data_IF_877969353594
#
_entry.id   IF_877969353594
#
_cell.length_a   1.000
_cell.length_b   1.000
_cell.length_c   1.000
_cell.angle_alpha   90.00
_cell.angle_beta   90.00
_cell.angle_gamma   90.00
#
_symmetry.space_group_name_H-M   'P 1'
#
loop_
_entity.id
_entity.type
_entity.pdbx_description
1 polymer ?
#
# COMPACT_ATOMS: atom_id res chain seq x y z
N UNK A 1 1.93 0.65 32.61
CA UNK A 1 0.89 1.32 31.66
C UNK A 1 0.56 2.76 31.56
N UNK A 2 0.88 2.60 30.31
CA UNK A 2 0.91 4.08 29.50
C UNK A 2 -0.60 3.89 29.48
N UNK A 3 -1.81 4.80 30.25
CA UNK A 3 -2.69 5.36 29.76
C UNK A 3 -3.14 5.95 28.10
N UNK A 4 -3.99 4.88 27.54
CA UNK A 4 -4.54 5.38 26.35
C UNK A 4 -4.89 6.57 26.70
N UNK A 5 -3.99 7.56 25.46
CA UNK A 5 -4.17 8.68 25.24
C UNK A 5 -5.17 9.24 24.66
N UNK A 6 -6.02 9.32 24.13
CA UNK A 6 -6.66 9.89 22.60
C UNK A 6 -6.52 10.99 21.89
N UNK A 7 -5.49 12.25 22.62
CA UNK A 7 -4.87 13.24 21.82
C UNK A 7 -3.53 12.46 20.84
N UNK A 8 -3.17 11.77 21.90
CA UNK A 8 -1.45 10.88 21.11
C UNK A 8 -2.06 10.26 19.90
N UNK A 9 -3.25 9.27 19.95
CA UNK A 9 -3.81 8.46 19.07
C UNK A 9 -4.69 9.14 17.99
N UNK A 10 -4.68 10.28 18.02
CA UNK A 10 -5.19 11.34 16.93
C UNK A 10 -3.48 11.70 15.69
N UNK A 11 -3.01 11.87 17.18
CA UNK A 11 -1.79 12.46 16.33
C UNK A 11 -0.99 11.28 15.65
N UNK A 12 -0.60 10.10 16.08
CA UNK A 12 -0.26 9.25 15.52
C UNK A 12 -0.79 8.61 14.10
N UNK A 13 -2.47 9.03 14.20
CA UNK A 13 -3.02 8.66 13.31
C UNK A 13 -2.70 9.64 11.95
N UNK A 14 -2.35 11.37 12.30
CA UNK A 14 -2.21 12.17 11.28
C UNK A 14 -0.50 11.71 10.97
N UNK A 15 0.42 11.08 11.75
CA UNK A 15 1.67 11.09 10.79
C UNK A 15 1.52 9.65 10.44
N UNK A 16 0.98 8.96 10.85
CA UNK A 16 0.87 7.46 9.46
C UNK A 16 0.34 7.97 8.47
N UNK A 17 -0.73 8.76 8.39
CA UNK A 17 -1.42 8.98 6.92
C UNK A 17 -0.13 9.86 6.39
N UNK A 18 0.39 10.73 6.88
CA UNK A 18 1.83 11.47 6.21
C UNK A 18 2.64 10.50 5.67
N UNK A 19 2.72 9.86 6.30
CA UNK A 19 4.08 8.08 5.78
C UNK A 19 3.58 7.39 5.15
N UNK A 20 2.24 7.29 5.25
CA UNK A 20 1.58 6.51 3.78
C UNK A 20 1.64 7.42 2.41
N UNK A 21 1.01 8.64 2.31
CA UNK A 21 1.98 9.29 1.00
C UNK A 21 3.02 9.28 0.99
N UNK A 22 4.21 9.76 1.80
CA UNK A 22 5.31 9.36 1.51
C UNK A 22 6.17 8.34 0.88
N UNK A 23 5.28 7.19 1.58
CA UNK A 23 6.04 5.77 0.75
C UNK A 23 4.98 5.29 -0.38
N UNK A 24 4.19 5.87 -0.89
CA UNK A 24 3.37 5.69 -2.44
C UNK A 24 4.25 6.55 -3.09
N UNK A 25 4.85 8.14 -2.62
CA UNK A 25 5.87 8.80 -3.54
C UNK A 25 7.03 8.11 -3.83
N UNK A 26 7.52 7.68 -2.51
CA UNK A 26 9.31 7.07 -2.97
C UNK A 26 8.99 6.00 -3.57
N UNK A 27 8.44 4.50 -3.42
CA UNK A 27 8.55 3.20 -3.84
C UNK A 27 7.59 3.76 -5.03
N UNK A 28 6.48 3.63 -5.37
CA UNK A 28 6.01 3.59 -6.79
C UNK A 28 6.32 3.37 -8.16
N UNK A 29 7.80 4.14 -8.20
CA UNK A 29 8.44 3.74 -9.25
C UNK A 29 9.29 2.55 -8.99
N UNK A 30 9.98 2.05 -8.02
CA UNK A 30 10.26 0.55 -8.11
C UNK A 30 9.26 -0.19 -7.88
N UNK A 31 8.25 0.20 -7.11
CA UNK A 31 7.18 -0.99 -7.12
C UNK A 31 6.92 -1.27 -8.79
N UNK A 32 6.22 -0.05 -9.47
CA UNK A 32 5.53 -0.34 -10.74
C UNK A 32 6.58 -1.29 -11.96
N UNK A 33 8.03 -0.76 -11.00
CA UNK A 33 9.24 -1.88 -12.10
C UNK A 33 9.63 -3.36 -11.95
N UNK A 34 8.76 -3.46 -10.63
CA UNK A 34 8.49 -4.85 -10.18
C UNK A 34 7.03 -5.77 -10.04
N UNK A 35 6.27 -4.85 -10.75
CA UNK A 35 5.22 -5.39 -11.34
C UNK A 35 5.09 -5.60 -12.42
N UNK A 36 5.95 -4.45 -13.21
CA UNK A 36 5.90 -4.92 -14.85
C UNK A 36 6.83 -5.88 -15.12
N UNK A 37 7.74 -6.49 -14.69
CA UNK A 37 8.70 -7.37 -14.30
C UNK A 37 7.84 -8.56 -14.13
N UNK A 38 6.92 -8.59 -12.79
CA UNK A 38 6.02 -9.76 -12.30
C UNK A 38 5.36 -10.01 -13.56
N UNK A 39 4.47 -9.18 -14.20
CA UNK A 39 3.20 -9.45 -15.10
C UNK A 39 4.15 -10.02 -16.70
N UNK A 40 5.15 -9.65 -16.97
CA UNK A 40 5.92 -10.19 -18.26
C UNK A 40 6.52 -11.63 -17.72
N UNK A 41 6.91 -12.02 -16.22
CA UNK A 41 7.23 -13.43 -16.00
C UNK A 41 6.25 -13.85 -16.05
N UNK A 42 4.86 -13.58 -15.55
CA UNK A 42 3.23 -14.17 -15.35
C UNK A 42 3.06 -14.58 -16.73
N UNK A 43 3.59 -13.87 -17.85
CA UNK A 43 2.95 -14.03 -19.00
C UNK A 43 3.40 -15.08 -20.05
N UNK A 44 5.32 -14.87 -19.76
CA UNK A 44 6.37 -15.78 -20.04
C UNK A 44 5.91 -17.31 -19.49
N UNK A 45 5.27 -17.69 -18.41
CA UNK A 45 5.34 -18.96 -17.95
C UNK A 45 4.22 -19.28 -17.98
N UNK A 46 3.00 -18.73 -17.86
CA UNK A 46 0.93 -19.06 -17.57
C UNK A 46 0.56 -18.79 -19.51
N UNK A 47 1.85 -18.23 -20.16
CA UNK A 47 1.14 -17.86 -21.78
C UNK A 47 -0.36 -17.54 -21.97
N UNK A 48 -0.61 -17.00 -22.93
CA UNK A 48 -1.67 -15.70 -23.38
C UNK A 48 -3.19 -16.87 -22.97
N UNK A 49 -3.48 -17.65 -22.70
CA UNK A 49 -4.29 -18.84 -21.98
C UNK A 49 -4.98 -17.77 -20.48
N UNK A 50 -3.59 -17.51 -20.28
CA UNK A 50 -4.47 -16.68 -18.99
C UNK A 50 -4.82 -15.14 -19.08
N UNK A 51 -4.61 -14.53 -20.25
CA UNK A 51 -4.85 -13.04 -20.85
C UNK A 51 -5.93 -12.84 -21.22
N UNK A 52 -7.01 -13.72 -21.20
CA UNK A 52 -8.46 -13.63 -21.92
C UNK A 52 -9.20 -13.04 -21.88
N UNK A 53 -9.34 -11.46 -21.88
CA UNK A 53 -10.57 -10.63 -22.65
C UNK A 53 -11.21 -10.36 -21.27
N UNK A 54 -11.24 -10.82 -19.77
CA UNK A 54 -12.07 -9.86 -18.95
C UNK A 54 -11.03 -10.01 -17.62
N UNK A 55 -10.40 -11.12 -17.56
CA UNK A 55 -9.22 -10.92 -16.89
C UNK A 55 -8.04 -9.83 -16.95
N UNK A 56 -8.49 -9.71 -17.70
CA UNK A 56 -7.25 -8.04 -17.50
C UNK A 56 -7.36 -7.28 -16.91
N UNK A 57 -8.55 -6.96 -16.54
CA UNK A 57 -9.48 -5.46 -15.81
C UNK A 57 -9.11 -6.06 -14.47
N UNK A 58 -9.37 -7.45 -14.52
CA UNK A 58 -9.22 -7.90 -12.28
C UNK A 58 -7.64 -8.13 -12.40
N UNK A 59 -7.01 -8.25 -13.65
CA UNK A 59 -5.76 -8.24 -13.22
C UNK A 59 -4.94 -7.23 -13.00
N UNK A 60 -4.97 -6.07 -14.05
CA UNK A 60 -5.02 -4.38 -13.73
C UNK A 60 -5.00 -4.76 -12.45
N UNK A 61 -6.04 -4.15 -11.89
CA UNK A 61 -6.67 -3.73 -11.09
C UNK A 61 -5.84 -4.81 -9.40
N UNK A 62 -5.83 -6.10 -10.06
CA UNK A 62 -4.76 -6.52 -8.72
C UNK A 62 -3.92 -6.37 -8.81
N UNK A 63 -2.84 -5.90 -9.56
CA UNK A 63 -1.42 -5.55 -9.63
C UNK A 63 -1.74 -4.20 -9.64
N UNK A 64 -2.56 -3.48 -9.43
CA UNK A 64 -2.45 -1.76 -9.11
C UNK A 64 -2.55 -2.11 -7.68
N UNK A 65 -3.78 -2.65 -6.95
CA UNK A 65 -4.11 -2.69 -5.52
C UNK A 65 -3.00 -3.55 -4.96
N UNK A 66 -2.50 -4.59 -5.61
CA UNK A 66 -1.18 -5.00 -4.71
C UNK A 66 -0.04 -4.38 -4.66
N UNK A 67 0.04 -3.61 -5.97
CA UNK A 67 1.24 -2.35 -5.66
C UNK A 67 1.14 -1.45 -4.30
N UNK A 68 0.16 -0.75 -4.57
CA UNK A 68 -0.39 0.16 -3.42
C UNK A 68 0.12 -0.39 -2.18
N UNK A 69 -0.54 -1.71 -2.02
CA UNK A 69 -0.96 -2.34 -0.56
C UNK A 69 0.95 -2.83 -0.28
N UNK A 70 1.82 -3.36 -1.10
CA UNK A 70 2.73 -3.55 -0.93
C UNK A 70 4.15 -2.08 -0.58
N UNK A 71 3.53 -1.06 -1.24
CA UNK A 71 4.49 0.07 -0.70
C UNK A 71 4.78 0.40 0.53
N UNK A 72 3.24 0.54 0.67
CA UNK A 72 2.38 0.78 2.27
C UNK A 72 3.21 -0.37 3.22
N UNK A 73 3.65 -2.01 2.91
CA UNK A 73 4.16 -2.82 3.63
C UNK A 73 5.71 -2.51 4.28
N UNK A 74 6.37 -2.50 2.66
CA UNK A 74 7.87 -2.35 2.76
C UNK A 74 8.01 -1.32 3.49
N UNK A 75 7.37 -0.28 3.36
CA UNK A 75 7.95 1.15 3.99
C UNK A 75 7.66 1.15 5.44
N UNK A 76 6.63 0.63 6.13
CA UNK A 76 6.33 0.61 7.07
C UNK A 76 7.22 -0.53 8.01
N UNK A 77 7.19 -1.62 6.96
CA UNK A 77 8.64 -2.47 7.78
C UNK A 77 9.58 -2.20 8.03
N UNK A 78 10.56 -1.47 7.17
CA UNK A 78 11.47 -0.39 7.31
C UNK A 78 11.39 0.63 8.30
N UNK A 79 10.18 1.39 8.32
CA UNK A 79 10.35 2.18 9.18
C UNK A 79 10.16 1.51 10.81
N UNK A 80 9.60 0.22 11.10
CA UNK A 80 9.41 -0.21 12.35
C UNK A 80 11.06 -1.16 12.63
N UNK A 81 11.67 -1.08 11.80
CA UNK A 81 12.64 -1.75 11.96
C UNK A 81 13.96 -0.83 12.30
N UNK A 82 13.82 0.31 11.36
CA UNK A 82 14.76 1.64 12.05
C UNK A 82 14.33 2.00 13.31
N UNK A 83 12.66 2.16 13.81
CA UNK A 83 12.77 2.58 15.06
C UNK A 83 12.70 1.33 16.07
N UNK A 84 13.08 0.25 16.32
CA UNK A 84 13.21 -0.77 16.88
C UNK A 84 15.15 -0.42 16.74
N UNK A 85 15.29 -0.34 16.23
CA UNK A 85 17.14 -0.26 16.29
C UNK A 85 17.63 0.75 17.25
N UNK A 86 16.17 1.85 16.78
CA UNK A 86 16.80 3.17 17.75
C UNK A 86 17.67 4.24 16.76
N UNK A 87 17.98 3.33 15.71
CA UNK A 87 19.01 4.24 15.16
C UNK A 87 18.70 5.57 13.82
N UNK A 88 17.42 5.82 13.80
CA UNK A 88 16.92 7.23 13.51
C UNK A 88 15.63 7.69 13.59
N UNK A 89 14.54 6.60 13.76
CA UNK A 89 12.99 7.38 14.65
C UNK A 89 13.02 7.26 15.87
N UNK A 90 13.49 8.43 16.73
CA UNK A 90 13.01 7.88 18.40
C UNK A 90 11.40 8.38 18.41
N UNK A 91 10.43 8.60 17.59
CA UNK A 91 9.01 8.72 17.32
C UNK A 91 8.42 7.35 17.69
N UNK A 92 7.83 7.02 18.71
CA UNK A 92 6.75 5.59 18.66
C UNK A 92 5.81 5.71 18.57
N UNK A 93 4.96 4.93 17.16
CA UNK A 93 3.87 5.19 17.20
C UNK A 93 3.35 4.15 17.58
N UNK A 94 1.40 4.31 18.10
CA UNK A 94 0.84 3.16 18.71
C UNK A 94 0.46 2.42 17.18
N UNK A 95 0.71 0.91 17.83
CA UNK A 95 0.05 0.10 16.72
C UNK A 95 -1.47 -0.06 16.36
N UNK A 96 -2.07 0.55 17.15
CA UNK A 96 -3.59 0.78 17.01
C UNK A 96 -3.98 1.70 16.20
N UNK A 97 -3.13 2.72 16.38
CA UNK A 97 -3.03 4.34 15.05
C UNK A 97 -2.81 3.77 13.98
N UNK A 98 -1.67 2.87 14.05
CA UNK A 98 -1.30 2.39 12.65
C UNK A 98 -1.88 1.60 12.02
N UNK A 99 -2.70 0.54 12.49
CA UNK A 99 -3.55 -0.55 11.24
C UNK A 99 -4.81 0.31 11.81
N UNK A 100 -5.38 0.80 12.21
CA UNK A 100 -6.49 2.05 11.68
C UNK A 100 -6.04 2.38 10.38
N UNK A 101 -5.28 3.42 10.45
CA UNK A 101 -4.74 3.84 9.14
C UNK A 101 -4.31 3.47 8.10
N UNK A 102 -3.78 2.12 8.48
CA UNK A 102 -3.29 1.31 7.44
C UNK A 102 -4.76 0.57 6.66
N UNK A 103 -4.99 -0.03 7.18
CA UNK A 103 -6.60 -0.34 6.83
C UNK A 103 -7.28 0.41 5.98
N UNK A 104 -7.86 1.72 6.87
CA UNK A 104 -8.40 2.90 5.85
C UNK A 104 -7.77 2.87 4.66
N UNK A 105 -6.38 3.28 4.30
CA UNK A 105 -5.63 3.57 3.27
C UNK A 105 -5.48 2.97 2.65
N UNK A 106 -5.35 1.51 2.82
CA UNK A 106 -5.54 0.28 1.72
C UNK A 106 -6.54 -0.19 1.25
N UNK A 107 -7.51 0.14 1.45
CA UNK A 107 -8.97 0.10 1.39
C UNK A 107 -9.13 1.29 0.50
N UNK A 108 -8.90 2.46 0.72
CA UNK A 108 -8.72 3.55 -0.35
C UNK A 108 -8.19 3.42 -1.41
N UNK A 109 -6.76 2.69 -1.54
CA UNK A 109 -6.39 2.66 -2.44
C UNK A 109 -6.82 1.52 -3.56
N UNK A 110 -7.30 0.53 -2.97
CA UNK A 110 -8.27 -0.64 -3.62
C UNK A 110 -9.74 0.11 -3.96
N UNK A 111 -10.05 0.72 -3.65
CA UNK A 111 -11.45 1.28 -4.04
C UNK A 111 -11.11 2.39 -5.49
N UNK A 112 -9.77 3.37 -5.42
CA UNK A 112 -8.93 4.12 -6.58
C UNK A 112 -8.57 2.64 -7.65
N UNK A 113 -8.25 1.92 -6.90
CA UNK A 113 -7.50 0.54 -8.07
C UNK A 113 -8.72 0.42 -8.99
N UNK A 114 -10.04 -0.47 -7.94
CA UNK A 114 -11.01 -0.59 -9.10
C UNK A 114 -11.55 0.40 -9.63
N UNK A 115 -11.91 1.88 -9.55
CA UNK A 115 -12.32 2.66 -10.45
C UNK A 115 -10.88 3.29 -11.80
N UNK A 116 -10.17 2.49 -11.82
CA UNK A 116 -8.90 2.86 -12.63
C UNK A 116 -8.92 2.06 -13.47
N UNK A 117 -9.57 0.31 -13.18
CA UNK A 117 -9.36 -0.49 -13.73
C UNK A 117 -11.00 -0.65 -14.62
N UNK A 118 -12.25 -0.54 -13.89
CA UNK A 118 -13.22 -0.89 -14.45
C UNK A 118 -13.54 0.93 -15.53
N UNK A 119 -12.90 2.25 -15.26
CA UNK A 119 -13.34 3.42 -16.21
C UNK A 119 -14.13 4.17 -15.09
N UNK A 120 -14.82 5.09 -16.06
CA UNK A 120 -15.74 6.14 -15.06
C UNK A 120 -16.90 5.18 -15.36
N UNK A 121 -17.58 5.19 -13.79
CA UNK A 121 -18.58 4.88 -13.89
C UNK A 121 -19.71 5.62 -14.36
N UNK A 122 -20.33 4.99 -15.91
CA UNK A 122 -21.67 6.11 -16.34
C UNK A 122 -22.34 6.04 -15.30
N UNK A 123 -22.86 7.46 -14.59
CA UNK A 123 -23.93 7.45 -13.64
C UNK A 123 -24.99 7.94 -14.88
#
# INVERSE_FOLDING_TARGET
>A
MNKFSFGKFILDCLICMLLILISVVILLFPINLITEFLKKFTFDILGPTFYLGNLDILNDFLFDALSFTLCHILFFSIWFFLEKKGIMIKYKIYKSSFWFVFILSTSFWWLCAIKIATGPIKG
#
